data_IF_218055387062
#
_entry.id   IF_218055387062
#
_cell.length_a   1.000
_cell.length_b   1.000
_cell.length_c   1.000
_cell.angle_alpha   90.00
_cell.angle_beta   90.00
_cell.angle_gamma   90.00
#
_symmetry.space_group_name_H-M   'P 1'
#
loop_
_entity.id
_entity.type
_entity.pdbx_description
1 polymer ?
#
# COMPACT_ATOMS: atom_id res chain seq x y z
N UNK A 1 16.21 2.41 16.45
CA UNK A 1 15.42 1.33 15.45
C UNK A 1 14.80 1.52 14.72
N UNK A 2 15.15 1.07 13.30
CA UNK A 2 14.41 1.22 11.97
C UNK A 2 13.29 0.07 11.86
N UNK A 3 12.28 0.47 11.42
CA UNK A 3 10.56 -0.46 11.15
C UNK A 3 10.75 -0.66 9.94
N UNK A 4 11.29 -1.94 9.45
CA UNK A 4 10.94 -2.47 8.23
C UNK A 4 9.89 -2.90 8.06
N UNK A 5 9.59 -2.38 6.14
CA UNK A 5 8.29 -2.88 5.33
C UNK A 5 8.37 -3.79 4.18
N UNK A 6 7.37 -4.61 4.36
CA UNK A 6 7.19 -5.32 3.62
C UNK A 6 5.92 -5.84 2.87
N UNK A 7 5.69 -5.69 1.56
CA UNK A 7 4.18 -5.83 1.21
C UNK A 7 3.85 -6.50 -0.64
N UNK A 8 2.61 -6.22 -0.96
CA UNK A 8 2.48 -6.89 -2.13
C UNK A 8 1.36 -6.13 -2.89
N UNK A 9 1.65 -5.47 -4.28
CA UNK A 9 0.37 -4.66 -4.67
C UNK A 9 -0.32 -6.30 -5.41
N UNK A 10 -1.57 -5.97 -5.58
CA UNK A 10 -2.93 -7.42 -5.78
C UNK A 10 -3.28 -6.32 -6.42
N UNK A 11 -3.88 -6.82 -7.51
CA UNK A 11 -4.96 -6.50 -8.78
C UNK A 11 -6.39 -7.21 -8.86
N UNK A 12 -7.18 -6.88 -9.19
CA UNK A 12 -8.60 -7.90 -9.31
C UNK A 12 -9.08 -7.54 -10.82
N UNK A 13 -8.21 -8.67 -11.74
CA UNK A 13 -8.51 -8.64 -13.25
C UNK A 13 -10.21 -9.19 -13.57
N UNK A 14 -10.48 -9.99 -12.97
CA UNK A 14 -11.82 -10.36 -13.13
C UNK A 14 -12.88 -9.50 -13.42
N UNK A 15 -12.67 -8.05 -12.22
CA UNK A 15 -13.90 -7.06 -11.79
C UNK A 15 -13.89 -6.36 -13.92
N UNK A 16 -13.14 -6.37 -14.39
CA UNK A 16 -13.07 -5.57 -15.58
C UNK A 16 -13.76 -6.42 -16.42
N UNK A 17 -14.13 -7.92 -16.64
CA UNK A 17 -14.26 -8.82 -17.38
C UNK A 17 -15.99 -9.14 -16.89
N UNK A 18 -15.76 -9.38 -15.72
CA UNK A 18 -17.35 -9.95 -15.14
C UNK A 18 -18.01 -9.03 -14.21
N UNK A 19 -17.44 -7.67 -13.95
CA UNK A 19 -17.85 -7.51 -12.64
C UNK A 19 -17.26 -7.36 -11.10
N UNK A 20 -17.35 -6.07 -10.33
CA UNK A 20 -16.57 -6.80 -9.20
C UNK A 20 -17.47 -7.57 -8.37
N UNK A 21 -18.53 -7.71 -8.31
CA UNK A 21 -19.16 -8.60 -7.20
C UNK A 21 -19.16 -10.18 -8.04
N UNK A 22 -18.67 -10.44 -9.17
CA UNK A 22 -18.54 -11.98 -9.52
C UNK A 22 -17.46 -12.83 -8.91
N UNK A 23 -18.01 -14.05 -8.72
CA UNK A 23 -16.92 -14.75 -7.71
C UNK A 23 -15.53 -14.97 -8.54
N UNK A 24 -15.60 -15.31 -9.89
CA UNK A 24 -14.42 -15.19 -10.27
C UNK A 24 -13.69 -13.76 -10.14
N UNK A 25 -13.91 -13.02 -9.96
CA UNK A 25 -13.10 -11.47 -9.48
C UNK A 25 -12.59 -11.17 -8.45
N UNK A 26 -11.50 -12.07 -8.20
CA UNK A 26 -10.87 -12.17 -6.52
C UNK A 26 -9.45 -11.64 -6.92
N UNK A 27 -8.76 -11.12 -6.05
CA UNK A 27 -7.85 -10.25 -5.85
C UNK A 27 -6.57 -11.78 -6.39
N UNK A 28 -5.13 -10.99 -7.29
CA UNK A 28 -4.05 -11.74 -7.10
C UNK A 28 -3.14 -10.90 -7.53
N UNK A 29 -1.80 -11.67 -7.20
CA UNK A 29 -0.68 -11.21 -6.73
C UNK A 29 -0.26 -10.71 -7.70
N UNK A 30 0.43 -9.19 -7.96
CA UNK A 30 0.88 -8.54 -8.86
C UNK A 30 2.62 -8.31 -8.51
N UNK A 31 2.90 -7.35 -7.81
CA UNK A 31 4.28 -7.72 -7.84
C UNK A 31 4.66 -7.63 -5.92
N UNK A 32 5.69 -8.15 -5.70
CA UNK A 32 6.54 -7.91 -4.63
C UNK A 32 7.27 -6.47 -4.26
N UNK A 33 6.78 -6.02 -2.86
CA UNK A 33 6.79 -4.24 -2.47
C UNK A 33 9.04 -4.66 -2.47
N UNK A 34 9.43 -6.00 -2.07
CA UNK A 34 11.04 -5.70 -2.21
C UNK A 34 11.53 -5.50 -3.77
N UNK A 35 10.44 -5.94 -4.86
CA UNK A 35 11.14 -5.54 -6.11
C UNK A 35 10.88 -4.51 -6.50
N UNK A 36 10.59 -3.52 -5.97
CA UNK A 36 10.19 -1.85 -6.10
C UNK A 36 11.05 -0.81 -4.92
N UNK A 37 10.86 -1.60 -3.58
CA UNK A 37 11.28 -0.35 -2.81
C UNK A 37 13.38 -0.70 -2.58
N UNK A 38 13.78 0.40 -2.68
CA UNK A 38 15.18 0.65 -2.58
C UNK A 38 15.73 0.94 -1.01
N UNK A 39 15.03 0.34 0.01
CA UNK A 39 15.58 0.50 1.44
C UNK A 39 15.41 1.94 1.72
N UNK A 40 14.90 2.73 1.10
CA UNK A 40 14.64 4.36 1.80
C UNK A 40 12.94 4.76 1.88
N UNK A 41 11.80 3.75 1.78
CA UNK A 41 10.07 3.79 1.65
C UNK A 41 9.89 5.06 3.21
N UNK A 42 10.71 4.61 4.00
CA UNK A 42 10.65 5.30 5.50
C UNK A 42 9.96 6.62 5.69
N UNK A 43 10.37 7.52 4.85
CA UNK A 43 10.01 9.04 5.01
C UNK A 43 8.39 8.88 4.97
N UNK A 44 8.03 7.69 4.11
CA UNK A 44 6.65 8.02 3.87
C UNK A 44 5.52 7.02 4.55
N UNK A 45 6.02 6.44 6.01
CA UNK A 45 5.37 5.24 6.81
C UNK A 45 4.63 6.23 7.64
N UNK A 46 4.91 7.46 7.89
CA UNK A 46 4.21 8.10 8.47
C UNK A 46 2.62 8.27 8.18
N UNK A 47 3.11 9.39 7.21
CA UNK A 47 1.55 9.87 6.81
C UNK A 47 0.71 9.12 5.64
N UNK A 48 1.90 7.83 4.92
CA UNK A 48 0.84 6.77 4.44
C UNK A 48 -0.14 6.16 5.39
N UNK A 49 0.84 5.07 6.07
CA UNK A 49 0.09 4.54 7.39
C UNK A 49 0.43 4.58 9.03
N UNK A 50 0.77 5.99 9.19
CA UNK A 50 0.73 6.15 10.63
C UNK A 50 1.64 5.30 11.54
N UNK A 51 2.56 4.81 10.96
CA UNK A 51 4.00 4.45 11.37
C UNK A 51 5.03 5.50 12.02
N UNK A 52 5.02 4.89 12.83
CA UNK A 52 6.47 6.17 13.66
C UNK A 52 6.12 7.64 13.48
N UNK A 53 4.59 7.89 13.33
CA UNK A 53 4.37 9.28 13.35
C UNK A 53 4.63 10.29 14.54
N UNK A 54 5.76 10.67 14.45
CA UNK A 54 5.95 11.53 15.44
C UNK A 54 5.95 13.04 14.56
N UNK A 55 5.67 13.45 13.49
CA UNK A 55 5.58 14.04 12.88
C UNK A 55 4.09 14.66 12.81
N UNK A 56 2.99 13.76 12.76
CA UNK A 56 1.44 14.43 13.27
C UNK A 56 0.92 14.35 12.42
N UNK A 57 0.93 13.48 11.00
CA UNK A 57 0.41 14.00 9.81
C UNK A 57 -1.14 12.87 10.11
N UNK A 58 -2.08 13.49 9.38
CA UNK A 58 -3.14 12.12 9.25
C UNK A 58 -2.67 11.08 8.35
N UNK A 59 -2.89 9.76 8.87
CA UNK A 59 -2.17 8.70 8.01
C UNK A 59 -3.68 8.50 6.78
N UNK A 60 -2.90 8.18 5.93
CA UNK A 60 -4.73 7.37 4.83
C UNK A 60 -5.02 6.61 4.89
N UNK A 61 -4.18 5.44 5.55
CA UNK A 61 -4.58 4.22 5.80
C UNK A 61 -3.99 3.44 6.91
N UNK A 62 -4.29 3.94 8.29
CA UNK A 62 -3.81 3.60 9.62
C UNK A 62 -4.76 2.16 10.09
N UNK A 63 -3.93 1.02 10.26
CA UNK A 63 -4.41 0.07 11.21
C UNK A 63 -5.91 -0.85 10.78
N UNK A 64 -5.57 -0.81 9.42
CA UNK A 64 -6.55 -1.79 8.57
C UNK A 64 -7.24 -2.91 9.26
N UNK A 65 -5.58 -3.67 8.97
CA UNK A 65 -5.13 -5.30 9.44
C UNK A 65 -5.10 -5.73 7.93
N UNK A 66 -4.95 -7.00 8.00
CA UNK A 66 -4.81 -7.75 6.51
C UNK A 66 -6.19 -8.11 5.65
N UNK A 67 -5.94 -7.93 4.76
CA UNK A 67 -7.35 -7.83 4.20
C UNK A 67 -8.13 -9.48 3.87
N UNK A 68 -9.26 -9.06 4.70
CA UNK A 68 -9.80 -11.22 4.48
C UNK A 68 -9.68 -11.57 3.37
N UNK A 69 -10.43 -10.70 2.20
CA UNK A 69 -10.29 -11.12 0.60
C UNK A 69 -8.71 -11.11 -0.24
N UNK A 70 -7.61 -11.10 0.72
CA UNK A 70 -6.25 -11.20 0.10
C UNK A 70 -6.18 -12.10 -1.06
N UNK A 71 -5.59 -12.29 -1.78
CA UNK A 71 -4.84 -13.50 -2.94
C UNK A 71 -4.46 -14.67 -2.28
N UNK A 72 -4.04 -15.28 -2.86
CA UNK A 72 -3.59 -17.00 -2.03
C UNK A 72 -1.90 -16.36 -2.14
N UNK A 73 -1.81 -15.56 -2.99
CA UNK A 73 -0.27 -15.37 -3.33
C UNK A 73 -0.21 -14.64 -2.41
N UNK A 74 -0.68 -13.33 -2.12
CA UNK A 74 0.12 -12.45 -0.92
C UNK A 74 -0.63 -13.28 0.46
N UNK A 75 -1.22 -14.02 0.98
CA UNK A 75 -1.22 -15.07 2.01
C UNK A 75 -0.30 -16.09 2.08
N UNK A 76 0.07 -16.53 0.79
CA UNK A 76 1.39 -16.78 0.91
C UNK A 76 2.71 -16.24 1.21
N UNK A 77 2.92 -15.69 1.03
CA UNK A 77 3.89 -14.81 1.10
C UNK A 77 3.83 -14.11 2.45
N UNK A 78 2.94 -13.32 2.97
CA UNK A 78 2.84 -13.25 4.23
C UNK A 78 2.89 -14.58 5.30
N UNK A 79 2.21 -15.44 5.16
CA UNK A 79 2.82 -16.73 5.59
C UNK A 79 4.02 -16.97 5.93
N UNK A 80 5.17 -16.90 4.47
CA UNK A 80 6.50 -17.21 4.63
C UNK A 80 7.47 -16.38 5.21
N UNK A 81 6.14 -15.22 5.57
CA UNK A 81 7.31 -13.93 6.44
C UNK A 81 7.23 -14.35 7.71
N UNK A 82 5.99 -14.99 8.00
CA UNK A 82 6.24 -15.56 9.53
C UNK A 82 4.13 -15.19 10.30
N UNK A 83 3.78 -14.65 9.23
CA UNK A 83 2.12 -14.28 9.50
C UNK A 83 1.88 -13.07 10.75
N UNK A 84 0.76 -13.30 11.31
CA UNK A 84 0.69 -12.13 12.52
C UNK A 84 1.34 -12.17 13.67
N UNK A 85 2.49 -13.12 13.78
CA UNK A 85 3.26 -13.40 15.00
C UNK A 85 4.15 -12.82 14.52
N UNK A 86 5.09 -12.24 13.72
CA UNK A 86 6.10 -11.77 13.53
C UNK A 86 5.89 -10.50 13.12
N UNK A 87 4.81 -10.01 13.39
CA UNK A 87 4.76 -8.32 12.67
C UNK A 87 4.29 -7.35 13.51
N UNK A 88 4.39 -6.05 13.39
CA UNK A 88 4.07 -5.22 14.07
C UNK A 88 2.47 -4.72 13.64
N UNK A 89 2.04 -5.03 12.45
CA UNK A 89 0.52 -4.06 12.13
C UNK A 89 0.69 -4.61 10.73
N UNK A 90 -0.68 -4.73 9.94
CA UNK A 90 -0.78 -4.73 8.72
C UNK A 90 -1.86 -3.46 8.06
N UNK A 91 -1.72 -3.17 6.80
CA UNK A 91 -2.58 -2.06 6.25
C UNK A 91 -2.46 -2.50 5.07
N UNK A 92 -3.35 -1.44 4.23
CA UNK A 92 -3.40 -1.52 3.06
C UNK A 92 -4.29 -0.07 2.43
N UNK A 93 -4.02 0.00 1.19
CA UNK A 93 -4.63 1.61 0.30
C UNK A 93 -5.41 1.07 -1.10
N UNK A 94 -6.02 1.50 -1.92
CA UNK A 94 -6.24 1.44 -3.06
C UNK A 94 -5.58 2.52 -4.15
N UNK A 95 -5.27 2.16 -5.46
CA UNK A 95 -4.94 3.09 -5.99
C UNK A 95 -5.69 4.40 -5.87
N UNK A 96 -7.16 4.05 -5.94
CA UNK A 96 -8.68 5.28 -5.52
C UNK A 96 -8.01 6.36 -4.96
N UNK A 97 -8.15 5.42 -3.54
CA UNK A 97 -7.50 6.24 -2.33
C UNK A 97 -5.96 7.10 -2.25
N UNK A 98 -4.99 6.76 -3.45
CA UNK A 98 -3.66 7.47 -3.15
C UNK A 98 -4.18 8.40 -4.54
N UNK A 99 -5.25 8.13 -5.51
CA UNK A 99 -5.16 9.12 -6.46
C UNK A 99 -6.07 10.36 -6.11
N UNK A 100 -6.85 10.38 -4.93
CA UNK A 100 -7.49 11.16 -4.60
C UNK A 100 -6.88 11.82 -3.49
N UNK A 101 -5.88 11.59 -2.89
CA UNK A 101 -5.45 11.99 -1.64
C UNK A 101 -4.30 13.25 -1.64
N UNK A 102 -4.80 14.01 -0.79
CA UNK A 102 -4.46 15.46 -0.26
C UNK A 102 -3.08 15.89 -0.47
N UNK A 103 -1.77 15.56 -1.07
CA UNK A 103 -0.47 15.53 -1.34
C UNK A 103 0.13 16.52 -0.98
N UNK A 104 -0.78 17.89 -0.72
CA UNK A 104 -0.22 19.34 0.03
C UNK A 104 -0.52 19.03 1.42
N UNK A 105 -1.40 18.26 1.80
CA UNK A 105 -1.57 17.88 3.33
C UNK A 105 -0.44 17.66 4.24
N UNK A 106 -0.30 18.46 5.40
CA UNK A 106 1.34 18.63 5.68
C UNK A 106 1.03 17.97 7.20
N UNK A 107 2.29 17.89 7.60
CA UNK A 107 2.36 17.14 9.34
C UNK A 107 2.40 18.36 9.97
N UNK A 108 1.91 17.92 11.36
CA UNK A 108 1.33 18.97 12.50
C UNK A 108 2.42 20.16 12.50
N UNK A 109 3.60 20.13 12.06
CA UNK A 109 4.10 21.34 11.96
C UNK A 109 3.96 22.27 10.59
N UNK A 110 3.42 21.69 9.93
CA UNK A 110 3.06 22.29 8.65
C UNK A 110 4.24 22.65 7.77
N UNK A 111 5.73 21.82 8.21
CA UNK A 111 6.70 21.92 7.04
C UNK A 111 7.10 21.07 6.27
N UNK A 112 6.27 19.81 6.05
CA UNK A 112 6.44 18.93 5.46
C UNK A 112 5.11 18.41 4.96
N UNK A 113 4.98 18.68 3.33
CA UNK A 113 3.95 17.67 3.18
C UNK A 113 4.18 16.28 2.58
N UNK A 114 2.73 15.52 2.27
CA UNK A 114 2.71 14.33 2.05
C UNK A 114 3.80 14.14 0.54
N UNK A 115 3.47 15.38 -0.59
CA UNK A 115 3.93 14.79 -1.55
C UNK A 115 5.53 14.72 -1.13
N UNK A 116 6.60 15.43 -0.09
CA UNK A 116 7.84 15.32 -0.26
C UNK A 116 7.92 13.92 0.48
N UNK A 117 7.55 13.68 1.39
CA UNK A 117 7.17 12.17 1.82
C UNK A 117 7.24 10.84 1.09
N UNK A 118 6.01 10.86 0.45
CA UNK A 118 5.32 10.05 -0.19
C UNK A 118 5.21 10.05 -1.73
N UNK A 119 5.37 11.14 -2.49
CA UNK A 119 4.57 11.45 -3.43
C UNK A 119 5.83 10.67 -4.53
N UNK A 120 5.58 11.02 -6.07
CA UNK A 120 6.15 10.77 -6.74
C UNK A 120 7.56 10.88 -6.96
N UNK A 121 8.00 11.68 -6.44
CA UNK A 121 9.82 11.98 -6.09
C UNK A 121 10.36 11.34 -5.49
N UNK A 122 9.68 10.79 -4.34
CA UNK A 122 10.26 10.01 -3.01
C UNK A 122 10.51 8.06 -3.88
N UNK A 123 10.99 7.83 -2.82
CA UNK A 123 11.15 6.15 -3.29
C UNK A 123 10.04 5.17 -3.28
N UNK A 124 8.76 5.42 -2.79
CA UNK A 124 7.20 5.36 -3.11
C UNK A 124 7.18 5.51 -4.47
N UNK A 125 7.31 6.36 -5.62
CA UNK A 125 7.30 7.04 -6.61
C UNK A 125 6.96 5.90 -8.02
N UNK A 126 7.90 4.83 -7.79
CA UNK A 126 7.75 3.41 -8.28
C UNK A 126 6.61 2.78 -8.26
N UNK A 127 6.54 2.41 -6.89
CA UNK A 127 5.26 2.08 -6.29
C UNK A 127 3.58 2.52 -7.17
N UNK A 128 3.87 3.35 -6.65
CA UNK A 128 2.28 4.71 -7.64
C UNK A 128 2.71 4.13 -9.19
N UNK A 129 3.73 4.20 -9.63
CA UNK A 129 3.90 4.25 -11.23
C UNK A 129 3.40 3.04 -11.38
N UNK A 130 3.59 1.77 -10.84
CA UNK A 130 3.21 0.21 -10.94
C UNK A 130 1.41 0.37 -10.87
N UNK A 131 1.24 0.91 -9.41
CA UNK A 131 -0.31 0.77 -9.17
C UNK A 131 -0.93 1.37 -10.26
N UNK A 132 -0.80 2.71 -10.55
CA UNK A 132 -1.27 3.41 -11.91
C UNK A 132 -1.24 2.89 -13.27
N UNK A 133 -0.59 1.98 -13.89
CA UNK A 133 -0.36 0.92 -14.31
C UNK A 133 -1.67 0.20 -14.49
N UNK A 134 -1.12 -0.54 -13.36
CA UNK A 134 -2.72 -1.90 -13.47
C UNK A 134 -4.10 -1.19 -13.12
N UNK A 135 -4.29 0.30 -12.53
CA UNK A 135 -5.31 0.64 -12.30
C UNK A 135 -6.10 1.45 -13.85
N UNK A 136 -4.78 1.71 -15.01
CA UNK A 136 -5.36 2.00 -16.18
C UNK A 136 -6.10 0.79 -16.94
N UNK A 137 -5.70 -0.42 -16.51
CA UNK A 137 -6.35 -2.13 -16.79
C UNK A 137 -7.45 -2.35 -16.20
N UNK A 138 -7.06 -2.51 -15.24
CA UNK A 138 -8.29 -3.15 -14.22
C UNK A 138 -9.38 -2.32 -13.62
N UNK A 139 -9.35 -0.96 -13.46
CA UNK A 139 -9.97 0.43 -12.47
C UNK A 139 -9.37 0.79 -10.97
N UNK A 140 -9.65 1.94 -10.78
CA UNK A 140 -8.78 2.15 -9.73
C UNK A 140 -9.04 1.59 -8.29
N UNK A 141 -10.24 1.29 -8.08
CA UNK A 141 -10.75 0.66 -6.94
C UNK A 141 -10.35 -1.31 -6.82
N UNK A 142 -9.78 -1.39 -8.18
CA UNK A 142 -9.71 -3.30 -8.39
C UNK A 142 -7.93 -3.32 -8.40
N UNK A 143 -7.03 -2.39 -7.49
CA UNK A 143 -5.52 -2.11 -7.23
C UNK A 143 -5.52 -1.90 -5.99
N UNK A 144 -4.90 -2.32 -5.50
CA UNK A 144 -4.19 -2.28 -3.75
C UNK A 144 -3.10 -2.75 -3.46
N UNK A 145 -2.29 -2.06 -2.64
CA UNK A 145 -0.89 -2.29 -2.30
C UNK A 145 -1.43 -2.61 -0.74
N UNK A 146 -0.81 -3.85 -0.19
CA UNK A 146 -1.05 -4.47 1.26
C UNK A 146 0.37 -4.41 1.84
N UNK A 147 0.52 -4.25 2.89
CA UNK A 147 1.80 -3.63 3.49
C UNK A 147 1.21 -4.21 4.96
N UNK A 148 2.74 -4.95 5.44
CA UNK A 148 3.04 -4.94 7.02
C UNK A 148 4.38 -4.64 7.49
N UNK A 149 4.43 -4.54 8.34
CA UNK A 149 5.64 -3.81 9.47
C UNK A 149 6.25 -4.88 10.52
N UNK A 150 7.35 -4.61 10.52
CA UNK A 150 8.45 -5.85 11.37
C UNK A 150 9.71 -5.07 11.91
#
# INVERSE_FOLDING_TARGET
>A
MSTDVSGMIECRPGARLWGPDDEDSVWQAAIDLFLLNRGNAYDGLACLFGIRNSFGFRPLAEGRGFPDDASDGLRGDFAAHGGPGDVHGTTWLTWAELADADWQETDASGTRSRASAAGSGSDWGRVWSVMRILGEVHGAENVRLVVWFY
#
